data_IF_585189246163
#
_entry.id   IF_585189246163
#
_cell.length_a   1.000
_cell.length_b   1.000
_cell.length_c   1.000
_cell.angle_alpha   90.00
_cell.angle_beta   90.00
_cell.angle_gamma   90.00
#
_symmetry.space_group_name_H-M   'P 1'
#
loop_
_entity.id
_entity.type
_entity.pdbx_description
1 polymer ?
#
# COMPACT_ATOMS: atom_id res chain seq x y z
N UNK A 1 -4.93 -24.87 0.67
CA UNK A 1 -3.90 -24.12 0.34
C UNK A 1 -3.76 -22.91 0.62
N UNK A 2 -2.93 -22.28 1.49
CA UNK A 2 -2.41 -21.28 1.65
C UNK A 2 -1.98 -20.36 0.09
N UNK A 3 -2.93 -19.60 0.07
CA UNK A 3 -2.63 -18.40 -0.97
C UNK A 3 -2.95 -16.64 -1.02
N UNK A 4 -2.23 -15.59 -1.53
CA UNK A 4 -1.80 -14.15 -1.74
C UNK A 4 -2.66 -13.42 -2.89
N UNK A 5 -2.72 -12.83 -2.66
CA UNK A 5 -3.85 -12.01 -3.86
C UNK A 5 -2.36 -10.52 -4.31
N UNK A 6 -1.20 -10.95 -4.56
CA UNK A 6 -0.44 -9.87 -5.28
C UNK A 6 -1.25 -8.66 -6.51
N UNK A 7 -1.63 -7.68 -6.27
CA UNK A 7 -1.64 -6.86 -7.35
C UNK A 7 -0.73 -5.31 -7.11
N UNK A 8 -0.92 -4.22 -8.14
CA UNK A 8 -0.12 -3.60 -8.21
C UNK A 8 -0.72 -2.52 -7.02
N UNK A 9 0.74 -1.78 -5.92
CA UNK A 9 0.42 -0.99 -5.15
C UNK A 9 0.28 0.31 -5.40
N UNK A 10 -1.01 1.21 -5.94
CA UNK A 10 -1.65 2.15 -6.54
C UNK A 10 -2.85 2.60 -6.08
N UNK A 11 -2.75 3.47 -6.25
CA UNK A 11 -4.60 3.95 -6.75
C UNK A 11 -4.99 4.13 -8.06
N UNK A 12 -6.47 3.87 -7.84
CA UNK A 12 -7.10 3.38 -9.09
C UNK A 12 -6.58 4.77 -10.71
N UNK A 13 -5.75 4.11 -11.26
CA UNK A 13 -5.75 5.33 -12.56
C UNK A 13 -4.02 5.37 -12.06
N UNK A 14 -3.19 5.43 -11.65
CA UNK A 14 -2.02 6.07 -10.79
C UNK A 14 -1.06 4.43 -11.10
N UNK A 15 -0.08 5.15 -11.69
CA UNK A 15 1.32 4.26 -11.39
C UNK A 15 1.67 3.84 -10.21
N UNK A 16 2.35 2.64 -10.32
CA UNK A 16 3.05 1.80 -9.08
C UNK A 16 3.37 3.31 -8.55
N UNK A 17 3.61 2.75 -7.00
CA UNK A 17 4.49 3.65 -6.31
C UNK A 17 5.88 3.31 -6.30
N UNK A 18 6.34 4.18 -6.64
CA UNK A 18 8.25 4.08 -6.67
C UNK A 18 8.81 4.67 -5.51
N UNK A 19 8.37 5.50 -4.68
CA UNK A 19 8.82 6.31 -3.41
C UNK A 19 7.98 5.88 -2.41
N UNK A 20 8.66 6.27 -1.10
CA UNK A 20 8.29 5.93 0.37
C UNK A 20 7.53 6.52 0.38
N UNK A 21 7.10 8.08 -0.04
CA UNK A 21 6.16 9.48 0.18
C UNK A 21 4.76 9.15 -0.86
N UNK A 22 5.27 8.10 -1.79
CA UNK A 22 3.92 7.64 -2.48
C UNK A 22 3.01 6.65 -2.28
N UNK A 23 3.83 5.87 -1.66
CA UNK A 23 3.65 4.80 -0.21
C UNK A 23 2.38 5.13 0.23
N UNK A 24 3.13 5.97 1.03
CA UNK A 24 2.28 6.51 2.44
C UNK A 24 1.05 7.71 1.87
N UNK A 25 1.21 8.51 0.69
CA UNK A 25 0.11 9.11 0.34
C UNK A 25 -0.78 7.55 -0.22
N UNK A 26 -0.31 6.87 -1.00
CA UNK A 26 -1.34 5.79 -1.71
C UNK A 26 -2.10 5.18 -0.55
N UNK A 27 -1.88 4.59 0.38
CA UNK A 27 -1.91 4.43 1.95
C UNK A 27 -3.04 4.89 2.38
N UNK A 28 -2.93 6.26 2.96
CA UNK A 28 -3.85 7.40 3.29
C UNK A 28 -4.78 7.64 2.45
N UNK A 29 -4.84 7.67 0.94
CA UNK A 29 -6.25 7.92 -0.01
C UNK A 29 -6.76 6.83 0.12
N UNK A 30 -6.42 5.84 0.37
CA UNK A 30 -7.44 4.40 -0.38
C UNK A 30 -7.83 3.74 0.92
N UNK A 31 -8.63 2.51 0.80
CA UNK A 31 -9.22 2.11 2.09
C UNK A 31 -7.86 0.72 2.05
N UNK A 32 -7.06 0.80 1.99
CA UNK A 32 -5.93 -0.08 3.13
C UNK A 32 -5.82 -0.28 4.24
N UNK A 33 -6.36 -1.37 4.84
CA UNK A 33 -5.92 -1.53 6.21
C UNK A 33 -4.64 -1.34 6.94
N UNK A 34 -3.74 -1.81 6.52
CA UNK A 34 -2.28 -1.37 6.58
C UNK A 34 -1.46 -1.16 5.59
N UNK A 35 -0.10 -0.82 5.99
CA UNK A 35 0.93 -0.72 5.27
C UNK A 35 2.66 -0.96 5.96
N UNK A 36 3.11 -1.80 5.29
CA UNK A 36 4.25 -2.25 5.48
C UNK A 36 5.27 -1.69 4.62
N UNK A 37 6.42 -0.97 5.01
CA UNK A 37 7.57 -0.05 4.38
C UNK A 37 8.74 -0.47 5.23
N UNK A 38 9.14 -1.35 4.47
CA UNK A 38 10.62 -1.56 4.95
C UNK A 38 10.54 -2.11 6.33
N UNK A 39 11.35 -2.00 7.39
CA UNK A 39 11.10 -2.26 9.04
C UNK A 39 10.03 -1.91 9.86
N UNK A 40 9.28 -0.97 8.67
CA UNK A 40 8.14 -0.21 9.68
C UNK A 40 6.45 -0.72 9.01
N UNK A 41 5.82 -0.67 10.63
CA UNK A 41 4.37 -1.24 9.98
C UNK A 41 3.44 -0.23 10.35
N UNK A 42 2.46 0.22 10.24
CA UNK A 42 1.37 0.92 10.48
C UNK A 42 -0.09 0.32 10.06
N UNK A 43 -1.21 0.40 11.22
CA UNK A 43 -2.39 -0.08 10.68
C UNK A 43 -3.80 0.78 10.72
N UNK A 44 -4.30 1.30 9.83
CA UNK A 44 -5.84 2.26 9.87
C UNK A 44 -6.51 2.08 11.32
N UNK A 45 -6.86 2.74 12.35
CA UNK A 45 -7.70 2.55 13.22
C UNK A 45 -9.13 2.31 13.03
#
# INVERSE_FOLDING_TARGET
>A
MPMVVNTSFNDNEEPIVCTPQDAVRCYLTTDMDALALGPFWTAKA
#
